data_IF_234917266781
#
_entry.id   IF_234917266781
#
_cell.length_a   1.000
_cell.length_b   1.000
_cell.length_c   1.000
_cell.angle_alpha   90.00
_cell.angle_beta   90.00
_cell.angle_gamma   90.00
#
_symmetry.space_group_name_H-M   'P 1'
#
loop_
_entity.id
_entity.type
_entity.pdbx_description
1 polymer ?
#
# COMPACT_ATOMS: atom_id res chain seq x y z
N UNK A 1 -10.71 -34.51 53.47
CA UNK A 1 -11.52 -35.03 51.92
C UNK A 1 -12.12 -34.00 50.81
N UNK A 2 -12.39 -32.99 51.20
CA UNK A 2 -13.20 -31.87 50.35
C UNK A 2 -11.85 -31.49 49.01
N UNK A 3 -10.46 -30.97 50.00
CA UNK A 3 -9.27 -30.98 49.18
C UNK A 3 -8.80 -32.08 48.38
N UNK A 4 -9.13 -33.01 48.78
CA UNK A 4 -8.30 -34.41 47.87
C UNK A 4 -9.39 -34.52 47.12
N UNK A 5 -10.73 -34.38 46.57
CA UNK A 5 -11.76 -34.07 45.70
C UNK A 5 -11.55 -33.05 45.10
N UNK A 6 -10.91 -31.99 45.33
CA UNK A 6 -10.74 -31.18 44.32
C UNK A 6 -8.99 -31.25 43.60
N UNK A 7 -8.46 -31.68 44.47
CA UNK A 7 -6.59 -32.00 43.84
C UNK A 7 -7.47 -33.38 42.70
N UNK A 8 -7.93 -34.01 43.19
CA UNK A 8 -8.18 -34.86 42.01
C UNK A 8 -9.03 -34.09 40.96
N UNK A 9 -10.15 -33.56 40.63
CA UNK A 9 -11.18 -33.06 40.12
C UNK A 9 -10.10 -32.51 39.14
N UNK A 10 -9.03 -31.03 39.51
CA UNK A 10 -8.19 -30.53 39.04
C UNK A 10 -6.77 -31.66 38.81
N UNK A 11 -6.42 -32.45 38.85
CA UNK A 11 -5.65 -33.58 38.17
C UNK A 11 -6.88 -34.23 36.41
N UNK A 12 -7.39 -34.69 36.89
CA UNK A 12 -8.09 -34.82 35.90
C UNK A 12 -8.75 -34.49 34.78
N UNK A 13 -8.94 -32.73 34.91
CA UNK A 13 -9.28 -31.62 33.97
C UNK A 13 -7.88 -31.58 33.34
N UNK A 14 -6.69 -31.54 34.07
CA UNK A 14 -4.97 -31.62 33.03
C UNK A 14 -4.95 -32.76 32.54
N UNK A 15 -5.32 -33.72 32.81
CA UNK A 15 -5.07 -34.83 32.32
C UNK A 15 -5.76 -35.07 30.67
N UNK A 16 -7.16 -34.61 31.03
CA UNK A 16 -7.68 -34.43 29.60
C UNK A 16 -7.49 -33.60 28.50
N UNK A 17 -6.64 -31.86 29.15
CA UNK A 17 -6.01 -30.98 28.51
C UNK A 17 -4.83 -31.83 27.41
N UNK A 18 -4.18 -32.49 28.44
CA UNK A 18 -3.11 -32.69 28.04
C UNK A 18 -3.06 -33.68 26.72
N UNK A 19 -3.75 -34.63 27.19
CA UNK A 19 -4.27 -35.78 26.33
C UNK A 19 -4.95 -35.17 24.99
N UNK A 20 -6.16 -34.25 25.06
CA UNK A 20 -6.59 -33.95 23.96
C UNK A 20 -6.47 -32.81 23.28
N UNK A 21 -5.41 -31.75 23.74
CA UNK A 21 -5.17 -30.83 23.23
C UNK A 21 -3.49 -30.85 22.89
N UNK A 22 -3.92 -29.68 20.97
CA UNK A 22 -2.62 -29.75 20.34
C UNK A 22 -1.00 -29.58 20.72
N UNK A 23 -1.64 -28.69 21.99
CA UNK A 23 -0.64 -27.23 22.38
C UNK A 23 0.01 -27.71 23.41
N UNK A 24 1.26 -28.20 23.62
CA UNK A 24 2.08 -27.63 24.88
C UNK A 24 1.94 -29.93 25.35
N UNK A 25 1.85 -30.46 24.63
CA UNK A 25 1.53 -31.84 25.52
C UNK A 25 2.51 -32.57 25.91
N UNK A 26 3.85 -32.12 26.10
CA UNK A 26 4.60 -32.52 26.95
C UNK A 26 4.97 -31.90 27.86
N UNK A 27 4.22 -30.53 28.43
CA UNK A 27 4.80 -29.57 29.47
C UNK A 27 3.09 -29.98 30.16
N UNK A 28 2.01 -30.46 29.86
CA UNK A 28 1.49 -30.62 30.31
C UNK A 28 0.90 -31.74 30.58
N UNK A 29 1.72 -32.68 30.46
CA UNK A 29 1.96 -34.15 31.02
C UNK A 29 2.38 -34.38 32.22
N UNK A 30 3.74 -33.35 32.19
CA UNK A 30 4.61 -33.91 33.14
C UNK A 30 4.15 -32.69 34.30
N UNK A 31 3.36 -32.06 34.12
CA UNK A 31 2.34 -31.25 35.29
C UNK A 31 1.06 -32.07 36.10
N UNK A 32 0.39 -32.63 34.72
CA UNK A 32 -0.45 -33.84 35.42
C UNK A 32 0.29 -34.86 36.34
N UNK A 33 1.45 -35.42 36.11
CA UNK A 33 2.12 -36.36 36.47
C UNK A 33 2.50 -35.72 38.09
N UNK A 34 2.91 -34.96 37.92
CA UNK A 34 3.16 -33.86 39.10
C UNK A 34 2.17 -33.76 40.30
N UNK A 35 0.80 -33.21 39.44
CA UNK A 35 -0.27 -33.03 40.32
C UNK A 35 -0.82 -34.51 40.98
N UNK A 36 -0.69 -35.89 39.98
CA UNK A 36 -1.26 -36.61 40.40
C UNK A 36 -0.13 -37.39 41.63
N UNK A 37 0.71 -36.87 41.77
CA UNK A 37 1.72 -37.84 42.85
C UNK A 37 1.10 -36.99 44.13
N UNK A 38 1.01 -35.77 43.73
CA UNK A 38 0.47 -34.64 44.92
C UNK A 38 -0.54 -35.08 45.23
N UNK A 39 -1.92 -35.19 44.71
CA UNK A 39 -2.99 -35.91 44.98
C UNK A 39 -2.99 -37.42 45.77
N UNK A 40 -1.61 -38.17 45.37
CA UNK A 40 -1.36 -39.63 45.81
C UNK A 40 -1.33 -39.71 47.17
N UNK A 41 0.19 -38.51 47.57
CA UNK A 41 0.24 -38.40 48.12
C UNK A 41 -0.67 -37.66 49.63
N UNK A 42 -1.48 -36.68 49.21
CA UNK A 42 -2.56 -36.22 50.34
C UNK A 42 -3.37 -36.96 50.45
N UNK A 43 -3.56 -38.46 49.51
CA UNK A 43 -4.91 -38.84 50.03
C UNK A 43 -4.01 -39.95 50.71
N UNK A 44 -2.77 -40.40 50.76
CA UNK A 44 -2.50 -41.22 51.30
C UNK A 44 -2.00 -40.89 53.28
N UNK A 45 -1.52 -39.91 53.00
CA UNK A 45 -1.87 -39.02 54.31
C UNK A 45 -2.75 -38.77 54.85
N UNK A 46 -3.93 -38.57 54.31
CA UNK A 46 -5.39 -37.94 54.91
C UNK A 46 -6.09 -39.49 55.20
N UNK A 47 -5.73 -40.61 54.45
CA UNK A 47 -6.18 -42.30 55.25
C UNK A 47 -5.83 -43.01 56.20
N UNK A 48 -4.57 -43.15 55.68
CA UNK A 48 -3.45 -43.98 56.68
C UNK A 48 -2.55 -43.58 58.01
N UNK A 49 -3.26 -42.26 58.07
CA UNK A 49 -2.25 -41.17 59.51
C UNK A 49 -3.90 -41.36 60.61
N UNK A 50 -3.23 -41.76 61.76
CA UNK A 50 -3.69 -41.71 63.02
C UNK A 50 -4.27 -40.19 64.04
N UNK A 51 -5.62 -40.30 63.74
CA UNK A 51 -6.48 -38.74 64.13
C UNK A 51 -5.68 -38.00 64.67
N UNK A 52 -4.52 -38.06 65.25
CA UNK A 52 -4.03 -36.89 66.77
C UNK A 52 -3.43 -35.61 65.98
N UNK A 53 -3.41 -35.33 64.92
CA UNK A 53 -2.33 -34.53 63.94
C UNK A 53 -3.56 -33.34 63.77
N UNK A 54 -4.34 -32.97 64.21
CA UNK A 54 -5.68 -32.16 63.08
C UNK A 54 -5.07 -30.72 62.71
N UNK A 55 -3.48 -30.73 62.61
CA UNK A 55 -2.74 -29.08 61.89
C UNK A 55 -2.41 -29.67 61.09
N UNK A 56 -3.10 -30.12 60.05
CA UNK A 56 -1.82 -30.06 58.37
C UNK A 56 -2.24 -28.73 57.57
N UNK A 57 -1.08 -27.74 58.35
CA UNK A 57 -0.83 -26.55 57.46
C UNK A 57 0.09 -27.09 56.32
N UNK A 58 0.59 -28.07 56.13
CA UNK A 58 1.43 -28.42 55.14
C UNK A 58 1.00 -28.47 53.83
N UNK A 59 -0.45 -29.25 53.59
CA UNK A 59 -1.21 -28.49 52.12
C UNK A 59 -1.13 -27.37 51.47
N UNK A 60 -0.79 -26.20 52.60
CA UNK A 60 -0.87 -25.14 51.80
C UNK A 60 0.37 -24.53 51.19
N UNK A 61 1.98 -25.54 51.10
CA UNK A 61 3.06 -25.57 50.37
C UNK A 61 2.86 -25.10 48.99
N UNK A 62 1.76 -26.61 48.85
CA UNK A 62 1.54 -27.06 47.16
C UNK A 62 0.84 -25.81 46.70
N UNK A 63 -0.46 -24.73 47.14
CA UNK A 63 -0.76 -23.67 46.75
C UNK A 63 0.07 -22.66 45.82
N UNK A 64 1.61 -22.43 46.76
CA UNK A 64 2.69 -21.38 45.75
C UNK A 64 3.20 -22.36 44.56
N UNK A 65 3.29 -23.47 44.60
CA UNK A 65 3.46 -24.27 43.40
C UNK A 65 2.83 -24.17 42.07
N UNK A 66 1.14 -24.57 42.50
CA UNK A 66 0.42 -24.46 41.67
C UNK A 66 0.37 -22.72 40.97
N UNK A 67 0.17 -21.76 41.73
CA UNK A 67 0.60 -20.36 41.40
C UNK A 67 1.40 -20.29 40.54
N UNK A 68 2.54 -21.06 40.86
CA UNK A 68 3.93 -20.62 40.16
C UNK A 68 3.57 -21.18 38.77
N UNK A 69 3.23 -22.49 38.71
CA UNK A 69 3.00 -23.33 37.85
C UNK A 69 1.85 -22.97 36.61
N UNK A 70 1.03 -22.22 36.69
CA UNK A 70 -0.39 -21.33 36.34
C UNK A 70 0.86 -19.98 35.72
N UNK A 71 1.51 -19.53 36.17
CA UNK A 71 2.37 -18.50 35.86
C UNK A 71 3.44 -18.50 34.66
N UNK A 72 3.46 -20.05 35.16
CA UNK A 72 5.06 -20.40 33.72
C UNK A 72 4.42 -20.88 32.67
N UNK A 73 3.23 -21.69 32.90
CA UNK A 73 1.81 -21.87 31.64
C UNK A 73 1.58 -20.24 30.74
N UNK A 74 1.39 -19.84 31.57
CA UNK A 74 1.21 -18.48 30.91
C UNK A 74 2.08 -17.59 30.30
N UNK A 75 3.36 -17.57 30.78
CA UNK A 75 4.45 -17.05 30.09
C UNK A 75 4.65 -17.99 29.19
N UNK A 76 4.93 -19.47 28.72
CA UNK A 76 5.35 -20.18 28.00
C UNK A 76 4.48 -20.06 26.62
N UNK A 77 2.77 -20.33 27.05
CA UNK A 77 2.16 -20.49 26.05
C UNK A 77 1.34 -19.43 25.43
N UNK A 78 1.91 -18.47 26.06
CA UNK A 78 1.51 -17.12 25.27
C UNK A 78 2.26 -17.21 23.94
N UNK A 79 1.53 -16.50 22.85
CA UNK A 79 1.97 -17.30 21.44
C UNK A 79 2.68 -15.90 21.31
N UNK A 80 3.67 -16.40 20.24
CA UNK A 80 4.97 -15.28 19.95
C UNK A 80 4.15 -14.68 18.92
N UNK A 81 4.13 -13.19 19.18
CA UNK A 81 3.38 -11.79 18.62
C UNK A 81 4.18 -11.68 17.29
N UNK A 82 3.59 -12.72 16.50
CA UNK A 82 3.76 -12.57 15.00
C UNK A 82 3.67 -11.13 14.56
N UNK A 83 5.13 -10.19 14.24
CA UNK A 83 5.01 -8.97 13.82
C UNK A 83 4.63 -9.41 12.03
N UNK A 84 3.58 -8.95 12.00
CA UNK A 84 3.23 -9.27 10.32
C UNK A 84 3.96 -8.02 9.71
N UNK A 85 5.12 -7.69 9.10
CA UNK A 85 5.47 -6.78 8.39
C UNK A 85 5.20 -6.87 6.99
N UNK A 86 3.95 -6.48 6.68
CA UNK A 86 3.72 -5.94 5.41
C UNK A 86 4.34 -4.84 4.77
N UNK A 87 4.96 -5.83 3.49
CA UNK A 87 5.57 -5.19 2.62
C UNK A 87 4.82 -4.18 1.59
N UNK A 88 4.50 -2.95 1.82
CA UNK A 88 3.59 -2.88 1.19
C UNK A 88 4.80 -1.80 -0.08
N UNK A 89 3.53 -3.11 -1.17
CA UNK A 89 4.96 -2.61 -3.07
C UNK A 89 4.44 -0.90 -3.13
N UNK A 90 5.57 -0.56 -3.80
CA UNK A 90 5.57 0.75 -3.86
C UNK A 90 5.91 1.07 -5.07
N UNK A 91 5.58 2.03 -5.95
CA UNK A 91 5.88 2.31 -7.43
C UNK A 91 7.13 3.16 -7.25
N UNK A 92 7.20 3.90 -6.36
CA UNK A 92 8.59 4.67 -6.31
C UNK A 92 9.33 4.54 -4.99
N UNK A 93 10.48 3.70 -4.51
CA UNK A 93 11.32 3.40 -3.83
C UNK A 93 11.63 4.78 -3.33
N UNK A 94 11.64 5.63 -3.58
CA UNK A 94 12.17 7.60 -3.00
C UNK A 94 11.50 8.05 -1.72
N UNK A 95 9.86 7.52 -1.88
CA UNK A 95 9.27 7.61 -1.01
C UNK A 95 8.79 6.44 0.09
N UNK A 96 9.30 6.58 1.28
CA UNK A 96 8.95 6.08 2.69
C UNK A 96 7.34 6.41 2.84
N UNK A 97 6.95 5.00 3.99
CA UNK A 97 5.56 5.30 4.43
C UNK A 97 5.36 5.98 5.21
N UNK A 98 6.12 6.91 6.22
CA UNK A 98 6.17 7.77 6.92
C UNK A 98 6.22 8.90 6.43
N UNK A 99 6.94 9.17 5.45
CA UNK A 99 6.71 10.21 4.81
C UNK A 99 5.33 10.88 3.97
N UNK A 100 4.67 9.56 3.13
CA UNK A 100 3.11 9.63 2.82
C UNK A 100 2.24 9.64 4.15
N UNK A 101 2.32 9.25 5.30
CA UNK A 101 1.55 9.21 6.29
C UNK A 101 1.78 10.74 7.22
N UNK A 102 2.74 11.01 7.29
CA UNK A 102 3.06 12.18 7.48
C UNK A 102 2.11 13.48 6.60
N UNK A 103 2.75 13.45 5.56
CA UNK A 103 2.10 14.33 4.15
C UNK A 103 0.26 14.63 4.80
N UNK A 104 -0.46 13.15 4.75
CA UNK A 104 -1.99 13.07 4.29
C UNK A 104 -2.31 12.91 5.95
N UNK A 105 -1.68 13.31 6.82
CA UNK A 105 -2.00 13.65 8.10
C UNK A 105 -2.90 14.83 8.47
N UNK A 106 -2.58 15.76 7.87
CA UNK A 106 -3.38 16.84 8.00
C UNK A 106 -5.02 16.47 7.30
N UNK A 107 -5.27 15.64 6.23
CA UNK A 107 -6.63 15.19 5.57
C UNK A 107 -7.57 14.08 6.50
N UNK A 108 -6.49 13.41 7.41
CA UNK A 108 -7.67 12.96 7.99
C UNK A 108 -7.63 13.28 9.73
N UNK A 109 -9.61 13.03 10.08
CA UNK A 109 -10.49 13.85 10.95
C UNK A 109 -10.35 12.17 11.84
N UNK A 110 -9.79 11.80 12.81
CA UNK A 110 -9.94 10.47 13.66
C UNK A 110 -11.08 10.40 14.25
N UNK A 111 -11.71 10.21 14.17
CA UNK A 111 -13.40 10.26 15.36
C UNK A 111 -13.44 8.43 16.28
N UNK A 112 -13.92 8.17 16.61
CA UNK A 112 -14.52 6.89 17.61
C UNK A 112 -14.15 5.59 16.91
N UNK A 113 -15.06 5.85 16.33
CA UNK A 113 -16.13 4.94 15.58
C UNK A 113 -14.83 4.49 14.21
N UNK A 114 -14.62 6.05 13.20
CA UNK A 114 -14.18 5.61 12.10
C UNK A 114 -12.78 6.43 11.71
N UNK A 115 -12.14 6.68 10.58
CA UNK A 115 -11.43 7.64 9.90
C UNK A 115 -12.20 8.18 8.75
N UNK A 116 -12.11 9.74 8.75
CA UNK A 116 -12.38 10.27 7.95
C UNK A 116 -12.15 10.92 7.22
N UNK A 117 -11.66 11.35 5.67
CA UNK A 117 -10.37 11.67 5.02
C UNK A 117 -11.48 12.89 4.28
N UNK A 118 -10.73 14.10 4.54
CA UNK A 118 -11.14 15.59 3.75
C UNK A 118 -10.92 15.56 2.48
N UNK A 119 -11.97 15.13 1.33
CA UNK A 119 -11.28 15.62 0.30
C UNK A 119 -12.34 16.62 -0.71
N UNK A 120 -11.55 17.73 -1.03
CA UNK A 120 -12.55 18.69 -2.06
C UNK A 120 -12.30 18.04 -3.67
N UNK A 121 -13.36 17.52 -3.91
CA UNK A 121 -13.77 17.19 -5.15
C UNK A 121 -13.49 18.49 -5.91
N UNK A 122 -14.15 19.69 -5.99
CA UNK A 122 -14.20 20.68 -6.50
C UNK A 122 -12.88 21.20 -6.93
N UNK A 123 -11.95 20.70 -6.24
CA UNK A 123 -10.81 21.81 -6.79
C UNK A 123 -9.51 20.74 -7.75
N UNK A 124 -10.51 19.65 -8.01
CA UNK A 124 -9.90 18.85 -9.05
C UNK A 124 -10.37 19.25 -10.44
N UNK A 125 -11.45 20.43 -10.15
CA UNK A 125 -12.15 20.06 -11.76
C UNK A 125 -11.58 21.76 -12.40
N UNK A 126 -11.30 21.28 -13.55
CA UNK A 126 -10.80 22.51 -14.58
C UNK A 126 -11.81 23.25 -15.04
N UNK A 127 -12.89 23.05 -15.20
CA UNK A 127 -14.02 23.14 -15.69
C UNK A 127 -15.12 23.27 -14.43
N UNK A 128 -15.98 24.76 -13.98
CA UNK A 128 -16.67 24.79 -13.20
C UNK A 128 -17.71 25.43 -13.51
N UNK A 129 -19.08 25.06 -13.19
CA UNK A 129 -20.10 25.84 -14.03
C UNK A 129 -19.94 26.71 -15.82
N UNK A 130 -19.27 25.48 -16.26
CA UNK A 130 -19.16 25.91 -17.95
C UNK A 130 -18.64 26.92 -18.10
N UNK A 131 -17.34 26.98 -17.58
CA UNK A 131 -16.37 28.61 -16.85
C UNK A 131 -15.03 27.37 -16.80
N UNK A 132 -13.74 27.69 -17.93
CA UNK A 132 -12.77 27.28 -17.08
C UNK A 132 -12.10 28.18 -16.09
N UNK A 133 -12.07 27.50 -14.89
CA UNK A 133 -11.09 28.32 -13.76
C UNK A 133 -9.82 28.94 -14.20
N UNK A 134 -10.44 30.36 -13.66
CA UNK A 134 -9.21 31.68 -13.97
C UNK A 134 -7.52 31.20 -13.98
N UNK A 135 -7.51 30.86 -12.80
CA UNK A 135 -6.15 30.18 -12.51
C UNK A 135 -5.32 29.68 -13.68
N UNK A 136 -5.89 28.29 -13.90
CA UNK A 136 -5.48 27.93 -15.15
C UNK A 136 -4.65 29.25 -16.30
N UNK A 137 -5.34 30.53 -16.79
CA UNK A 137 -4.46 30.98 -17.56
C UNK A 137 -3.71 31.77 -16.53
N UNK A 138 -3.85 32.00 -15.49
CA UNK A 138 -2.65 32.64 -14.75
C UNK A 138 -0.95 31.80 -14.31
N UNK A 139 -1.55 30.55 -14.43
CA UNK A 139 -0.53 29.55 -14.19
C UNK A 139 0.15 29.18 -15.58
N UNK A 140 -0.63 29.36 -16.41
CA UNK A 140 -0.25 29.28 -18.19
C UNK A 140 1.16 30.17 -18.44
N UNK A 141 0.68 31.62 -17.84
CA UNK A 141 1.49 32.71 -18.07
C UNK A 141 2.87 32.67 -17.22
N UNK A 142 2.48 32.24 -16.18
CA UNK A 142 3.79 31.96 -15.11
C UNK A 142 4.51 30.88 -14.88
N UNK A 143 4.37 29.70 -15.72
CA UNK A 143 4.72 28.21 -15.60
C UNK A 143 6.39 28.15 -16.69
N UNK A 144 7.25 28.13 -16.11
CA UNK A 144 8.35 28.35 -16.05
C UNK A 144 9.23 26.69 -15.97
N UNK A 145 9.35 26.32 -17.49
CA UNK A 145 10.20 24.90 -17.65
C UNK A 145 12.09 25.10 -17.36
N UNK A 146 12.55 23.77 -16.72
CA UNK A 146 13.62 23.77 -15.78
C UNK A 146 14.27 23.26 -17.38
N UNK A 147 15.50 24.41 -17.65
CA UNK A 147 16.01 24.10 -18.48
C UNK A 147 17.38 23.16 -17.65
N UNK A 148 17.77 22.15 -18.28
CA UNK A 148 18.81 20.97 -17.96
C UNK A 148 19.89 21.42 -18.91
N UNK A 149 21.29 21.62 -19.00
CA UNK A 149 22.45 21.03 -19.99
C UNK A 149 22.56 19.62 -19.89
N UNK A 150 22.70 18.92 -18.95
CA UNK A 150 22.90 17.31 -19.17
C UNK A 150 22.28 16.82 -17.94
N UNK A 151 22.07 15.48 -18.44
CA UNK A 151 20.85 14.76 -17.62
C UNK A 151 21.36 14.59 -16.08
N UNK A 152 22.85 14.56 -15.89
CA UNK A 152 22.65 14.68 -14.07
C UNK A 152 22.30 15.74 -13.59
N UNK A 153 21.73 16.73 -14.12
CA UNK A 153 21.06 17.99 -13.74
C UNK A 153 19.78 17.99 -13.27
N UNK A 154 19.17 16.30 -13.89
CA UNK A 154 17.81 15.98 -13.21
C UNK A 154 18.03 15.30 -11.70
N UNK A 155 19.52 15.41 -10.88
CA UNK A 155 19.61 15.02 -9.59
C UNK A 155 19.38 16.28 -8.47
N UNK A 156 19.17 17.48 -9.40
CA UNK A 156 18.78 18.66 -8.52
C UNK A 156 17.67 18.64 -7.98
N UNK A 157 16.16 17.65 -8.97
CA UNK A 157 14.56 17.85 -7.87
C UNK A 157 15.10 16.30 -7.57
N UNK A 158 14.46 15.67 -6.60
CA UNK A 158 13.92 14.64 -5.99
C UNK A 158 12.86 14.16 -6.78
N UNK A 159 11.97 14.86 -7.29
CA UNK A 159 10.57 14.56 -8.33
C UNK A 159 11.54 14.15 -10.09
N UNK A 160 12.24 14.55 -10.38
CA UNK A 160 12.91 14.48 -11.32
C UNK A 160 13.31 13.50 -11.63
N UNK A 161 14.61 13.08 -11.05
CA UNK A 161 15.19 12.12 -10.35
C UNK A 161 14.42 10.27 -10.05
N UNK A 162 13.46 10.71 -9.44
CA UNK A 162 12.70 9.62 -9.01
C UNK A 162 11.39 9.15 -10.22
N UNK A 163 11.22 9.90 -11.36
CA UNK A 163 11.19 9.68 -12.80
C UNK A 163 11.90 9.13 -13.55
N UNK A 164 13.08 9.71 -13.48
CA UNK A 164 14.18 9.45 -14.64
C UNK A 164 14.15 7.57 -14.17
N UNK A 165 14.48 7.60 -12.80
CA UNK A 165 14.82 6.32 -12.58
C UNK A 165 14.09 5.35 -13.03
N UNK A 166 12.98 5.62 -12.72
CA UNK A 166 11.74 4.30 -13.02
C UNK A 166 11.37 4.21 -14.22
N UNK A 167 11.63 5.25 -15.04
CA UNK A 167 11.30 5.18 -16.59
C UNK A 167 12.19 4.52 -17.07
N UNK A 168 13.83 4.63 -16.49
CA UNK A 168 14.75 3.99 -17.17
C UNK A 168 14.81 2.30 -17.21
N UNK A 169 13.94 1.69 -15.31
CA UNK A 169 13.98 0.74 -15.04
C UNK A 169 12.56 -0.12 -16.35
N UNK A 170 11.86 1.13 -17.09
CA UNK A 170 11.07 0.34 -17.82
C UNK A 170 11.48 0.33 -19.10
N UNK A 171 13.00 1.35 -19.45
CA UNK A 171 13.40 0.75 -20.81
C UNK A 171 14.09 -0.13 -20.71
N UNK A 172 14.87 -0.57 -19.30
CA UNK A 172 15.45 -1.76 -19.28
C UNK A 172 14.81 -3.00 -19.47
N UNK A 173 13.52 -2.84 -19.06
CA UNK A 173 12.73 -4.19 -18.79
C UNK A 173 12.35 -4.63 -19.98
N UNK A 174 12.14 -3.40 -21.19
CA UNK A 174 11.71 -3.66 -22.91
C UNK A 174 12.87 -3.80 -23.11
N UNK A 175 14.10 -3.90 -22.88
CA UNK A 175 15.57 -3.89 -23.24
C UNK A 175 15.81 -3.04 -24.59
N UNK A 176 14.86 -1.67 -24.58
CA UNK A 176 15.00 -0.43 -25.04
C UNK A 176 16.35 0.18 -25.79
N UNK A 177 16.89 0.34 -26.65
CA UNK A 177 17.78 1.09 -26.81
C UNK A 177 17.42 2.73 -27.05
N UNK A 178 17.54 3.84 -25.78
CA UNK A 178 17.49 4.82 -26.11
C UNK A 178 18.48 5.56 -25.66
N UNK A 179 19.04 6.85 -26.91
CA UNK A 179 19.89 7.47 -27.26
C UNK A 179 19.64 8.89 -25.88
N UNK A 180 19.45 8.55 -24.36
CA UNK A 180 18.95 10.20 -23.60
C UNK A 180 19.20 11.40 -24.12
N UNK A 181 20.44 11.55 -24.47
CA UNK A 181 21.19 13.15 -25.37
C UNK A 181 20.09 13.37 -26.30
N UNK A 182 19.79 12.62 -27.46
CA UNK A 182 19.36 12.81 -28.74
C UNK A 182 17.78 13.17 -28.11
N UNK A 183 17.18 12.80 -27.20
CA UNK A 183 15.75 12.59 -27.05
C UNK A 183 15.80 14.10 -25.64
N UNK A 184 16.75 14.22 -25.13
CA UNK A 184 16.98 15.38 -24.59
C UNK A 184 17.11 17.05 -25.02
N UNK A 185 17.96 17.00 -26.46
CA UNK A 185 18.05 17.64 -27.68
C UNK A 185 16.45 17.98 -28.28
N UNK A 186 15.78 16.83 -28.67
CA UNK A 186 14.77 16.78 -29.13
C UNK A 186 13.23 17.87 -28.09
N UNK A 187 13.65 17.59 -26.82
CA UNK A 187 13.02 18.38 -25.70
C UNK A 187 13.28 19.70 -25.52
N UNK A 188 14.34 20.35 -26.22
CA UNK A 188 14.59 21.91 -26.31
C UNK A 188 15.56 21.92 -24.67
N UNK A 189 16.11 20.59 -24.00
CA UNK A 189 16.79 21.13 -23.03
C UNK A 189 16.34 21.15 -21.93
N UNK A 190 14.58 20.68 -21.84
CA UNK A 190 13.79 21.38 -20.68
C UNK A 190 13.50 20.09 -19.97
N UNK A 191 13.69 19.90 -18.74
CA UNK A 191 13.33 18.53 -17.98
C UNK A 191 12.12 18.01 -17.78
N UNK A 192 11.52 18.96 -17.82
CA UNK A 192 9.85 18.47 -17.79
C UNK A 192 9.64 17.44 -19.05
N UNK A 193 9.81 18.33 -20.39
CA UNK A 193 9.17 18.10 -21.69
C UNK A 193 10.06 16.10 -22.00
N UNK A 194 11.53 16.60 -21.77
CA UNK A 194 12.64 15.54 -21.96
C UNK A 194 11.75 14.23 -20.91
N UNK A 195 11.47 14.71 -19.69
CA UNK A 195 10.83 13.17 -19.15
C UNK A 195 9.30 13.22 -19.53
N UNK A 196 8.34 14.01 -20.21
CA UNK A 196 7.09 13.43 -20.82
C UNK A 196 7.06 12.60 -21.63
N UNK A 197 8.21 12.89 -22.46
CA UNK A 197 8.61 12.40 -23.95
C UNK A 197 9.02 10.73 -23.35
N UNK A 198 10.11 10.63 -22.90
CA UNK A 198 10.64 9.52 -22.28
C UNK A 198 9.06 8.62 -21.53
N UNK A 199 8.33 9.01 -20.33
CA UNK A 199 7.56 8.89 -20.05
C UNK A 199 6.06 8.59 -20.49
N UNK A 200 5.73 9.01 -21.87
CA UNK A 200 4.91 8.87 -22.89
C UNK A 200 5.10 7.14 -24.06
N UNK A 201 6.32 7.17 -24.37
CA UNK A 201 6.90 6.28 -25.41
C UNK A 201 7.18 5.19 -24.33
N UNK A 202 7.38 5.06 -22.97
CA UNK A 202 7.87 4.00 -22.56
C UNK A 202 7.16 3.38 -21.40
N UNK A 203 6.08 4.20 -20.69
CA UNK A 203 5.30 3.60 -19.94
C UNK A 203 4.11 3.39 -19.99
N UNK A 204 3.39 3.90 -20.81
CA UNK A 204 1.96 3.76 -21.29
C UNK A 204 1.07 2.55 -21.10
N UNK A 205 2.01 1.69 -20.91
CA UNK A 205 1.48 -0.33 -20.79
C UNK A 205 1.38 -0.60 -19.01
N UNK A 206 1.84 0.46 -18.31
CA UNK A 206 2.15 0.41 -17.22
C UNK A 206 1.25 1.61 -16.24
N UNK A 207 0.24 0.92 -15.48
CA UNK A 207 -0.76 1.71 -14.49
C UNK A 207 0.02 2.03 -14.03
N UNK A 208 0.84 3.00 -13.45
CA UNK A 208 1.79 3.43 -12.40
C UNK A 208 1.03 4.71 -11.81
N UNK A 209 0.70 4.19 -10.28
CA UNK A 209 -0.29 5.63 -9.64
C UNK A 209 1.25 6.65 -9.38
N UNK A 210 0.75 7.76 -9.49
CA UNK A 210 2.25 8.80 -9.73
C UNK A 210 1.70 9.57 -8.40
N UNK A 211 0.79 9.15 -7.59
CA UNK A 211 -0.22 9.94 -6.01
C UNK A 211 1.18 10.37 -5.34
N UNK A 212 1.65 9.35 -5.28
CA UNK A 212 2.72 9.23 -3.82
C UNK A 212 3.96 10.39 -4.42
N UNK A 213 4.58 10.46 -5.32
CA UNK A 213 5.83 11.57 -5.92
C UNK A 213 5.46 12.83 -5.28
N UNK A 214 4.19 13.28 -5.22
CA UNK A 214 3.36 14.78 -4.83
C UNK A 214 4.15 14.63 -3.02
N UNK A 215 4.97 13.68 -2.22
CA UNK A 215 5.39 13.91 -1.28
C UNK A 215 7.01 14.49 -1.48
N UNK A 216 7.50 14.25 -2.61
CA UNK A 216 8.84 14.59 -2.83
C UNK A 216 8.57 16.06 -3.58
N UNK A 217 7.69 16.25 -3.95
CA UNK A 217 7.37 17.93 -4.71
C UNK A 217 8.05 19.14 -3.51
N UNK A 218 8.66 19.71 -4.14
CA UNK A 218 9.30 20.97 -3.16
C UNK A 218 8.60 22.24 -3.87
N UNK A 219 8.35 22.56 -4.80
CA UNK A 219 7.66 23.40 -5.88
C UNK A 219 6.26 23.29 -6.73
N UNK A 220 5.76 24.22 -6.83
CA UNK A 220 3.99 24.53 -7.99
C UNK A 220 4.95 23.39 -9.19
N UNK A 221 6.00 23.74 -9.94
CA UNK A 221 6.21 23.50 -10.83
C UNK A 221 6.64 22.11 -11.11
N UNK A 222 7.05 21.17 -10.32
CA UNK A 222 6.76 19.69 -10.11
C UNK A 222 5.79 19.45 -9.62
N UNK A 223 4.68 20.40 -8.80
CA UNK A 223 2.99 19.34 -8.44
C UNK A 223 2.59 19.46 -9.90
N UNK A 224 2.45 20.65 -10.42
CA UNK A 224 2.45 20.72 -11.87
C UNK A 224 2.78 19.29 -13.11
N UNK A 225 3.74 19.39 -13.09
CA UNK A 225 4.72 18.27 -13.74
C UNK A 225 4.25 16.32 -13.00
N UNK A 226 3.98 16.29 -12.13
CA UNK A 226 3.33 14.95 -11.53
C UNK A 226 2.05 14.87 -12.49
N UNK A 227 1.46 16.02 -12.26
CA UNK A 227 0.36 16.23 -12.70
C UNK A 227 0.02 15.89 -14.55
N UNK A 228 1.05 16.50 -15.02
CA UNK A 228 1.27 15.95 -16.30
C UNK A 228 1.24 15.15 -17.04
N UNK A 229 2.49 14.19 -16.55
CA UNK A 229 2.56 13.05 -16.19
C UNK A 229 1.29 11.97 -15.99
N UNK A 230 0.38 12.40 -15.05
CA UNK A 230 -0.64 11.35 -15.05
C UNK A 230 -1.57 11.95 -16.26
N UNK A 231 -2.13 12.90 -16.70
CA UNK A 231 -2.72 13.30 -18.02
C UNK A 231 -2.12 12.34 -19.11
N UNK A 232 -0.87 12.71 -19.66
CA UNK A 232 -0.40 11.63 -20.56
C UNK A 232 -1.27 10.33 -20.51
N UNK A 233 -1.44 9.61 -19.87
CA UNK A 233 -2.02 8.27 -19.79
C UNK A 233 -3.50 8.00 -18.98
N UNK A 234 -4.02 9.41 -19.01
CA UNK A 234 -5.67 9.44 -19.14
C UNK A 234 -6.27 10.52 -19.84
N UNK A 235 -7.37 9.95 -20.46
CA UNK A 235 -8.85 10.17 -20.69
C UNK A 235 -9.56 11.11 -20.52
N UNK A 236 -9.25 11.89 -19.31
CA UNK A 236 -9.46 12.88 -18.97
C UNK A 236 -8.65 14.00 -18.12
N UNK A 237 -9.30 15.27 -18.86
CA UNK A 237 -8.62 16.27 -18.05
C UNK A 237 -8.85 16.70 -16.54
N UNK A 238 -7.56 16.47 -15.83
CA UNK A 238 -7.37 16.89 -14.69
C UNK A 238 -7.15 18.64 -14.31
N UNK A 239 -7.49 18.94 -13.33
CA UNK A 239 -7.14 20.62 -13.15
C UNK A 239 -5.91 20.75 -12.91
N UNK A 240 -5.06 19.57 -11.90
CA UNK A 240 -3.78 19.55 -11.81
C UNK A 240 -2.52 19.02 -12.68
N UNK A 241 -1.77 19.73 -13.28
CA UNK A 241 -0.93 19.54 -14.54
C UNK A 241 -1.55 19.89 -15.53
N UNK A 242 -2.76 20.47 -16.15
CA UNK A 242 -3.12 20.50 -17.50
C UNK A 242 -2.34 21.67 -17.39
N UNK A 243 -1.78 22.77 -17.46
CA UNK A 243 -1.07 24.13 -17.84
C UNK A 243 0.15 23.17 -18.57
N UNK A 244 0.92 22.27 -17.73
CA UNK A 244 1.95 22.05 -18.54
C UNK A 244 1.78 20.50 -19.19
N UNK A 245 0.51 19.94 -19.08
CA UNK A 245 0.20 19.32 -20.36
C UNK A 245 0.29 19.69 -21.60
N UNK A 246 -1.12 20.53 -21.30
CA UNK A 246 -1.36 21.78 -22.50
C UNK A 246 0.45 21.98 -23.31
N UNK A 247 1.30 22.79 -22.59
CA UNK A 247 2.36 23.37 -23.26
C UNK A 247 3.53 22.00 -23.96
N UNK A 248 3.17 20.99 -23.16
CA UNK A 248 3.73 19.89 -24.00
C UNK A 248 3.23 19.42 -25.57
N UNK A 249 2.03 19.16 -25.73
CA UNK A 249 1.02 19.28 -26.89
C UNK A 249 1.49 20.47 -27.39
N UNK A 250 1.00 21.37 -27.01
CA UNK A 250 1.78 22.37 -28.10
C UNK A 250 2.77 22.43 -28.78
N UNK A 251 3.86 22.15 -27.80
CA UNK A 251 5.24 22.06 -28.57
C UNK A 251 5.49 20.40 -28.90
N UNK A 252 4.67 19.73 -29.38
CA UNK A 252 4.66 18.32 -30.08
C UNK A 252 3.79 18.71 -31.12
N UNK A 253 3.11 20.11 -31.42
CA UNK A 253 2.28 20.35 -32.66
C UNK A 253 1.20 19.68 -32.51
N UNK A 254 0.53 19.01 -31.52
CA UNK A 254 -0.06 17.94 -31.33
C UNK A 254 -1.96 18.60 -30.84
N UNK A 255 -1.62 19.78 -30.69
CA UNK A 255 -2.74 20.48 -30.20
C UNK A 255 -4.26 20.22 -31.37
N UNK A 256 -3.69 20.05 -32.70
CA UNK A 256 -4.59 19.67 -34.00
C UNK A 256 -5.34 18.28 -33.55
N UNK A 257 -4.78 17.31 -32.83
CA UNK A 257 -5.50 16.30 -32.65
C UNK A 257 -6.66 16.07 -31.78
N UNK A 258 -6.93 17.79 -30.77
CA UNK A 258 -7.59 17.89 -30.32
C UNK A 258 -8.86 18.65 -30.69
N UNK A 259 -8.31 19.58 -32.02
CA UNK A 259 -9.13 20.75 -32.61
C UNK A 259 -9.92 20.00 -33.67
N UNK A 260 -11.08 19.13 -33.37
CA UNK A 260 -11.58 18.70 -34.20
C UNK A 260 -11.66 19.76 -35.54
N UNK A 261 -10.98 19.32 -36.63
CA UNK A 261 -11.38 19.62 -37.69
C UNK A 261 -13.31 19.71 -38.01
N UNK A 262 -14.07 20.98 -38.32
CA UNK A 262 -14.70 21.06 -38.57
C UNK A 262 -15.62 20.29 -39.86
N UNK A 263 -14.66 19.52 -40.50
CA UNK A 263 -14.77 18.83 -41.97
C UNK A 263 -14.24 17.28 -41.96
N UNK A 264 -15.32 16.48 -40.82
CA UNK A 264 -14.78 15.46 -41.48
C UNK A 264 -16.36 14.26 -41.44
N UNK A 265 -16.73 14.92 -42.37
CA UNK A 265 -18.54 13.94 -42.92
C UNK A 265 -18.58 12.62 -42.51
N UNK A 266 -19.45 12.56 -40.94
CA UNK A 266 -18.90 11.44 -39.84
C UNK A 266 -20.05 10.66 -40.50
N UNK A 267 -20.75 10.23 -42.12
CA UNK A 267 -21.12 9.31 -42.40
C UNK A 267 -20.28 8.39 -43.59
N UNK A 268 -18.96 7.57 -43.18
CA UNK A 268 -19.12 6.55 -43.93
C UNK A 268 -20.21 6.15 -44.81
N UNK A 269 -20.63 6.34 -46.25
CA UNK A 269 -21.10 5.83 -47.36
C UNK A 269 -21.33 4.22 -46.94
N UNK A 270 -21.80 3.89 -46.42
CA UNK A 270 -21.84 2.11 -46.36
C UNK A 270 -21.35 1.86 -48.20
N UNK A 271 -20.53 0.93 -48.20
CA UNK A 271 -20.25 0.51 -49.87
C UNK A 271 -21.88 -0.67 -49.99
N UNK A 272 -22.50 0.19 -50.85
CA UNK A 272 -23.57 -1.03 -51.35
C UNK A 272 -23.17 -2.54 -50.84
N UNK A 273 -24.37 -3.07 -50.33
CA UNK A 273 -24.16 -4.47 -50.61
C UNK A 273 -24.17 -5.01 -51.53
N UNK A 274 -23.32 -5.31 -51.98
CA UNK A 274 -22.77 -6.19 -53.39
C UNK A 274 -23.72 -7.64 -53.55
N UNK A 275 -25.08 -7.52 -54.38
CA UNK A 275 -25.80 -8.68 -54.61
C UNK A 275 -25.84 -9.47 -55.42
N UNK A 276 -24.57 -9.07 -56.08
CA UNK A 276 -24.11 -9.73 -57.48
C UNK A 276 -23.57 -11.64 -56.72
N UNK A 277 -23.04 -11.13 -55.10
CA UNK A 277 -22.71 -12.84 -54.79
C UNK A 277 -24.08 -13.64 -54.59
N UNK A 278 -25.55 -13.16 -54.75
CA UNK A 278 -26.72 -14.62 -54.44
C UNK A 278 -26.35 -15.06 -55.86
N UNK A 279 -26.15 -13.97 -56.73
CA UNK A 279 -26.58 -15.13 -58.24
C UNK A 279 -26.24 -16.33 -58.32
N UNK A 280 -24.91 -16.73 -57.97
CA UNK A 280 -24.05 -17.99 -58.42
C UNK A 280 -24.23 -19.28 -57.59
N UNK A 281 -25.58 -19.13 -57.14
CA UNK A 281 -26.10 -20.30 -56.81
C UNK A 281 -28.05 -21.02 -57.43
N UNK A 282 -27.90 -20.69 -58.85
CA UNK A 282 -29.12 -21.41 -58.94
C UNK A 282 -28.27 -21.96 -60.31
#
# INVERSE_FOLDING_TARGET
MFIFILFAIITFMFYLKSKFGNENEEILTMITYCLGISTAITGFLLFFRDKTLQNDSYYLLFIPFFVYGIFYINKKTKPKSFEIIANQQRYFNEVTPKAIINFYKVRKSIKKDRVETLVNKDSKKLIKNSVIVPTFFMDLKSLKLTPIKKIDDLNQSAVFKAVFEKVKGFINAKEAKVNFTKVLEQNDFKAEFFLMSLWEEHTFKFNISLANLEVLATNKNEIEFIGALDLLNLNCVKRKGVVLFYKYIEFKDRIRDYIKSEELEINPKEDEFDESYIQEKK
#
